data_IF_209532378707
#
_entry.id   IF_209532378707
#
_cell.length_a   1.000
_cell.length_b   1.000
_cell.length_c   1.000
_cell.angle_alpha   90.00
_cell.angle_beta   90.00
_cell.angle_gamma   90.00
#
_symmetry.space_group_name_H-M   'P 1'
#
loop_
_entity.id
_entity.type
_entity.pdbx_description
1 polymer ?
#
# COMPACT_ATOMS: atom_id res chain seq x y z
N UNK A 1 -13.40 -4.11 -8.73
CA UNK A 1 -12.59 -4.20 -7.39
C UNK A 1 -12.81 -5.83 -6.73
N UNK A 2 -11.64 -7.15 -6.84
CA UNK A 2 -11.36 -8.28 -6.44
C UNK A 2 -10.35 -8.06 -5.31
N UNK A 3 -10.65 -9.00 -4.34
CA UNK A 3 -10.42 -8.98 -2.93
C UNK A 3 -9.67 -10.40 -2.67
N UNK A 4 -8.25 -10.90 -2.47
CA UNK A 4 -7.92 -12.14 -1.54
C UNK A 4 -7.61 -11.86 -0.15
N UNK A 5 -8.64 -12.89 0.53
CA UNK A 5 -8.14 -12.67 1.72
C UNK A 5 -7.60 -14.27 2.40
N UNK A 6 -6.15 -14.23 2.61
CA UNK A 6 -5.35 -15.55 2.93
C UNK A 6 -5.39 -15.56 4.50
N UNK A 7 -5.98 -16.64 5.24
CA UNK A 7 -5.70 -16.75 6.69
C UNK A 7 -5.85 -18.55 6.74
N UNK A 8 -4.97 -18.84 7.55
CA UNK A 8 -5.15 -20.43 7.70
C UNK A 8 -6.52 -21.00 8.65
N UNK A 9 -7.03 -20.03 9.54
CA UNK A 9 -8.31 -19.90 10.07
C UNK A 9 -9.99 -19.58 9.34
N UNK A 10 -10.43 -20.83 8.69
CA UNK A 10 -12.11 -20.66 8.17
C UNK A 10 -12.60 -19.35 8.73
N UNK A 11 -12.95 -19.47 9.95
CA UNK A 11 -13.68 -18.54 11.01
C UNK A 11 -13.20 -17.00 10.15
N UNK A 12 -12.00 -17.17 10.78
CA UNK A 12 -11.53 -15.81 10.69
C UNK A 12 -11.92 -15.27 9.07
N UNK A 13 -11.29 -16.18 7.88
CA UNK A 13 -11.74 -15.94 6.80
C UNK A 13 -13.14 -15.38 6.17
N UNK A 14 -13.96 -16.11 7.10
CA UNK A 14 -15.88 -16.00 6.65
C UNK A 14 -15.91 -14.75 7.33
N UNK A 15 -15.24 -14.18 8.59
CA UNK A 15 -15.78 -13.06 9.33
C UNK A 15 -15.16 -11.79 8.92
N UNK A 16 -14.32 -11.71 8.04
CA UNK A 16 -13.38 -11.30 7.18
C UNK A 16 -13.99 -10.43 6.19
N UNK A 17 -14.33 -11.59 5.56
CA UNK A 17 -15.30 -11.38 4.15
C UNK A 17 -16.16 -11.13 4.14
N UNK A 18 -17.31 -11.38 5.75
CA UNK A 18 -18.51 -10.90 6.01
C UNK A 18 -17.96 -8.96 5.68
N UNK A 19 -17.11 -8.43 6.47
CA UNK A 19 -17.62 -7.06 6.98
C UNK A 19 -16.40 -6.64 5.60
N UNK A 20 -15.17 -7.20 5.17
CA UNK A 20 -15.28 -6.65 3.30
C UNK A 20 -16.41 -6.24 2.71
N UNK A 21 -17.39 -7.29 2.62
CA UNK A 21 -18.77 -6.71 1.79
C UNK A 21 -19.32 -6.13 2.09
N UNK A 22 -19.60 -5.51 3.59
CA UNK A 22 -20.38 -5.03 3.78
C UNK A 22 -19.72 -2.86 3.90
N UNK A 23 -18.61 -3.14 4.43
CA UNK A 23 -17.67 -1.82 3.92
C UNK A 23 -17.53 -1.30 2.62
N UNK A 24 -17.20 -2.64 1.41
CA UNK A 24 -16.65 -2.10 0.16
C UNK A 24 -17.43 -2.38 -0.95
N UNK A 25 -18.30 -3.21 -0.83
CA UNK A 25 -19.43 -4.40 -1.84
C UNK A 25 -18.15 -4.48 -3.48
N UNK A 26 -17.28 -5.15 -2.94
CA UNK A 26 -16.33 -5.94 -3.85
C UNK A 26 -16.96 -7.06 -5.10
N UNK A 27 -16.65 -6.62 -5.89
CA UNK A 27 -17.24 -7.80 -6.86
C UNK A 27 -17.32 -9.14 -6.72
N UNK A 28 -16.03 -9.21 -5.85
CA UNK A 28 -15.71 -10.49 -5.76
C UNK A 28 -14.61 -10.65 -4.49
N UNK A 29 -15.08 -11.72 -3.84
CA UNK A 29 -13.86 -11.93 -2.78
C UNK A 29 -14.06 -13.52 -2.58
N UNK A 30 -12.48 -13.17 -2.64
CA UNK A 30 -11.57 -15.18 -2.73
C UNK A 30 -10.90 -15.06 -1.65
N UNK A 31 -11.03 -16.28 -0.91
CA UNK A 31 -10.37 -17.12 0.20
C UNK A 31 -9.86 -18.07 -0.37
N UNK A 32 -8.47 -18.06 0.78
CA UNK A 32 -7.50 -18.59 0.75
C UNK A 32 -7.06 -19.20 1.45
N UNK A 33 -6.40 -20.51 2.59
CA UNK A 33 -6.13 -21.27 3.47
C UNK A 33 -4.70 -21.36 3.50
N UNK A 34 -3.98 -21.08 2.71
CA UNK A 34 -2.23 -20.95 2.65
C UNK A 34 -1.76 -19.88 1.42
N UNK A 35 -0.84 -19.53 1.07
CA UNK A 35 0.05 -19.30 0.38
C UNK A 35 -0.08 -19.63 -0.56
N UNK A 36 0.36 -21.24 -0.63
CA UNK A 36 0.12 -21.87 -2.05
C UNK A 36 -0.95 -21.85 -2.97
N UNK A 37 -2.26 -21.54 -2.56
CA UNK A 37 -3.95 -21.24 -2.57
C UNK A 37 -4.11 -20.42 -3.15
N UNK A 38 -3.14 -19.27 -2.52
CA UNK A 38 -3.28 -17.73 -2.53
C UNK A 38 -2.34 -17.15 -4.23
N UNK A 39 -1.31 -17.88 -3.85
CA UNK A 39 -0.64 -17.63 -5.39
C UNK A 39 -0.95 -18.22 -6.22
N UNK A 40 -1.80 -19.21 -6.33
CA UNK A 40 -2.68 -19.87 -7.78
C UNK A 40 -4.00 -19.01 -7.95
N UNK A 41 -4.43 -18.08 -6.88
CA UNK A 41 -5.45 -17.05 -7.52
C UNK A 41 -4.95 -15.53 -8.08
N UNK A 42 -3.17 -15.59 -7.54
CA UNK A 42 -2.52 -14.17 -8.03
C UNK A 42 -2.05 -14.33 -9.47
N UNK A 43 -1.65 -15.82 -9.71
CA UNK A 43 -1.18 -16.35 -11.54
C UNK A 43 -1.80 -16.42 -12.40
N UNK A 44 -3.84 -16.22 -11.67
CA UNK A 44 -4.55 -16.47 -12.90
C UNK A 44 -5.70 -15.06 -13.08
N UNK A 45 -5.85 -14.37 -12.17
CA UNK A 45 -6.14 -13.02 -12.40
C UNK A 45 -5.95 -11.84 -11.26
N UNK A 46 -5.52 -10.49 -11.77
CA UNK A 46 -5.10 -9.73 -11.27
C UNK A 46 -6.37 -9.21 -9.98
N UNK A 47 -5.97 -9.14 -8.89
CA UNK A 47 -6.10 -8.84 -7.10
C UNK A 47 -6.05 -7.07 -6.96
N UNK A 48 -6.59 -6.69 -6.93
CA UNK A 48 -7.00 -5.27 -5.97
C UNK A 48 -6.67 -4.76 -4.83
N UNK A 49 -7.14 -5.97 -4.18
CA UNK A 49 -6.20 -6.31 -2.76
C UNK A 49 -6.29 -7.32 -2.03
N UNK A 50 -4.84 -7.60 -1.76
CA UNK A 50 -4.56 -8.80 -0.75
C UNK A 50 -4.37 -8.61 0.45
N UNK A 51 -5.26 -9.08 0.94
CA UNK A 51 -4.94 -8.98 2.83
C UNK A 51 -4.68 -10.56 3.68
N UNK A 52 -3.72 -10.36 3.73
CA UNK A 52 -2.62 -12.38 4.66
C UNK A 52 -2.00 -12.11 5.77
N UNK A 53 -2.55 -13.11 6.54
CA UNK A 53 -1.66 -13.75 7.64
C UNK A 53 0.06 -13.48 7.60
N UNK A 54 0.35 -12.99 8.44
CA UNK A 54 2.23 -13.47 8.47
C UNK A 54 2.11 -14.74 8.34
N UNK A 55 1.67 -15.13 10.00
CA UNK A 55 2.15 -16.61 10.44
C UNK A 55 1.05 -17.66 9.88
N UNK A 56 1.21 -18.43 9.10
CA UNK A 56 0.65 -19.99 8.38
C UNK A 56 1.52 -20.64 8.48
N UNK A 57 1.16 -22.08 8.72
CA UNK A 57 1.49 -23.31 7.98
C UNK A 57 2.10 -23.50 6.90
N UNK A 58 3.52 -23.59 7.29
CA UNK A 58 4.78 -23.87 5.34
C UNK A 58 4.93 -22.57 5.28
N UNK A 59 4.13 -22.06 4.64
CA UNK A 59 5.00 -20.54 4.17
C UNK A 59 4.42 -19.38 4.82
N UNK A 60 5.19 -18.30 4.75
CA UNK A 60 4.86 -16.84 5.66
C UNK A 60 3.78 -16.21 4.94
N UNK A 61 3.12 -15.29 4.97
CA UNK A 61 2.71 -14.27 4.27
C UNK A 61 3.77 -13.05 3.82
N UNK A 62 5.05 -13.36 4.20
CA UNK A 62 6.16 -12.76 3.66
C UNK A 62 6.59 -13.70 2.42
N UNK A 63 6.30 -14.97 1.75
CA UNK A 63 6.36 -15.38 1.17
C UNK A 63 5.51 -14.99 0.05
N UNK A 64 4.29 -14.47 0.34
CA UNK A 64 3.10 -14.45 -0.57
C UNK A 64 3.71 -12.88 -1.13
N UNK A 65 4.43 -12.00 -0.14
CA UNK A 65 4.37 -10.99 -0.42
C UNK A 65 5.58 -10.48 -1.06
N UNK A 66 6.29 -11.55 -1.51
CA UNK A 66 7.55 -11.74 -2.47
C UNK A 66 6.87 -12.23 -3.89
N UNK A 67 6.13 -12.79 -3.55
CA UNK A 67 5.38 -13.58 -4.84
C UNK A 67 4.28 -12.62 -5.62
N UNK A 68 3.72 -11.93 -4.57
CA UNK A 68 2.86 -10.95 -5.21
C UNK A 68 3.28 -10.01 -6.20
N UNK A 69 4.46 -9.22 -5.52
CA UNK A 69 5.58 -8.46 -6.51
C UNK A 69 6.11 -9.04 -7.32
N UNK A 70 6.74 -10.17 -7.19
CA UNK A 70 7.44 -10.76 -8.49
C UNK A 70 6.24 -10.54 -9.95
N UNK A 71 5.32 -11.19 -9.58
CA UNK A 71 4.07 -10.92 -10.42
C UNK A 71 3.37 -10.51 -11.04
N UNK A 72 3.28 -8.93 -10.16
CA UNK A 72 2.59 -7.81 -10.83
C UNK A 72 1.49 -7.74 -10.38
N UNK A 73 0.77 -8.63 -10.65
CA UNK A 73 -0.97 -8.72 -10.51
C UNK A 73 -1.33 -8.49 -8.89
N UNK A 74 -1.02 -8.04 -8.35
CA UNK A 74 -1.56 -7.46 -6.86
C UNK A 74 -1.08 -5.45 -7.08
N UNK A 75 -2.33 -5.34 -7.02
CA UNK A 75 -2.28 -3.47 -6.50
C UNK A 75 -2.18 -3.40 -5.15
N UNK A 76 -2.91 -3.50 -4.30
CA UNK A 76 -2.82 -3.21 -2.46
C UNK A 76 -2.20 -4.39 -1.71
N UNK A 77 -1.32 -4.65 -1.49
CA UNK A 77 -0.70 -6.22 -0.29
C UNK A 77 -1.20 -5.62 1.29
N UNK A 78 -1.91 -5.99 2.33
CA UNK A 78 -2.15 -5.49 3.69
C UNK A 78 -1.88 -6.53 4.44
N UNK A 79 -0.52 -6.91 5.17
CA UNK A 79 0.06 -7.58 5.99
C UNK A 79 -1.31 -7.61 7.56
N UNK A 80 -1.52 -8.89 7.83
CA UNK A 80 -2.27 -8.78 9.16
C UNK A 80 -1.86 -9.52 10.00
N UNK A 81 -1.39 -9.24 11.58
CA UNK A 81 -1.05 -10.47 12.07
C UNK A 81 -1.74 -10.10 13.63
N UNK A 82 -1.36 -11.14 14.60
CA UNK A 82 -1.62 -11.50 16.17
C UNK A 82 -0.34 -10.88 16.38
N UNK A 83 0.84 -11.18 16.02
CA UNK A 83 2.16 -11.02 16.38
C UNK A 83 2.44 -8.99 16.65
N UNK A 84 1.96 -8.88 17.79
CA UNK A 84 2.87 -6.93 17.88
C UNK A 84 4.01 -7.10 18.31
N UNK A 85 4.72 -7.35 17.13
CA UNK A 85 6.31 -7.20 17.05
C UNK A 85 6.18 -5.83 15.71
N UNK A 86 7.17 -4.75 16.30
CA UNK A 86 7.46 -3.13 15.59
C UNK A 86 8.32 -4.34 14.33
N UNK A 87 8.98 -5.32 14.35
CA UNK A 87 10.77 -5.60 13.68
C UNK A 87 9.46 -6.57 12.09
N UNK A 88 8.64 -7.09 12.47
CA UNK A 88 7.70 -7.66 11.43
C UNK A 88 6.79 -6.58 10.87
N UNK A 89 6.50 -5.55 11.46
CA UNK A 89 5.69 -4.06 10.69
C UNK A 89 6.36 -3.72 9.89
N UNK A 90 8.03 -3.23 10.23
CA UNK A 90 8.75 -2.67 9.60
C UNK A 90 9.66 -3.37 8.26
N UNK A 91 9.68 -4.79 8.37
CA UNK A 91 9.61 -5.99 7.43
C UNK A 91 9.12 -6.32 6.23
N UNK A 92 7.78 -6.01 7.04
CA UNK A 92 6.53 -6.20 5.84
C UNK A 92 6.71 -5.02 5.36
N UNK A 93 6.63 -3.78 5.85
CA UNK A 93 6.96 -2.67 4.17
C UNK A 93 8.19 -2.07 4.30
N UNK A 94 9.08 -2.36 4.04
CA UNK A 94 10.37 -2.91 3.40
C UNK A 94 10.28 -3.81 2.12
N UNK A 95 9.21 -5.08 2.20
CA UNK A 95 8.80 -5.84 1.33
C UNK A 95 8.17 -5.01 0.39
N UNK A 96 7.36 -4.07 0.57
CA UNK A 96 6.14 -3.42 -0.29
C UNK A 96 5.12 -3.40 0.26
N UNK A 97 4.52 -4.12 1.54
CA UNK A 97 3.36 -4.30 1.84
C UNK A 97 3.02 -2.67 2.28
N UNK A 98 2.01 -2.42 2.10
CA UNK A 98 0.88 -1.02 1.87
C UNK A 98 1.28 -0.91 3.16
N UNK A 99 0.59 -1.60 4.68
CA UNK A 99 0.27 -2.24 5.77
C UNK A 99 0.46 -3.65 6.28
N UNK A 100 1.45 -2.81 7.88
CA UNK A 100 0.51 -4.35 8.92
C UNK A 100 0.37 -3.93 9.63
N UNK A 101 -1.24 -4.52 9.97
CA UNK A 101 -1.97 -4.41 10.63
C UNK A 101 -2.36 -5.52 11.97
N UNK A 102 -2.87 -5.20 13.17
CA UNK A 102 -3.15 -6.14 14.47
C UNK A 102 -4.20 -6.62 13.71
N UNK A 103 -4.41 -8.39 14.46
CA UNK A 103 -5.25 -8.78 14.24
C UNK A 103 -6.62 -8.31 15.78
N UNK A 104 -5.54 -7.77 16.92
CA UNK A 104 -5.94 -7.85 17.79
C UNK A 104 -7.39 -6.19 17.54
N UNK A 105 -7.08 -5.53 16.08
CA UNK A 105 -7.79 -4.23 16.12
C UNK A 105 -8.65 -4.76 15.58
N UNK A 106 -9.61 -6.19 15.48
CA UNK A 106 -10.67 -6.57 14.64
C UNK A 106 -11.19 -6.27 13.84
N UNK A 107 -11.63 -7.48 12.93
CA UNK A 107 -11.77 -7.87 11.28
C UNK A 107 -12.86 -6.74 11.01
N UNK A 108 -13.95 -6.13 11.52
CA UNK A 108 -14.39 -4.87 11.03
C UNK A 108 -13.48 -3.69 10.81
N UNK A 109 -13.25 -3.10 11.84
CA UNK A 109 -12.13 -1.69 12.01
C UNK A 109 -10.80 -2.39 10.67
N UNK A 110 -10.47 -3.22 10.56
CA UNK A 110 -9.07 -3.75 9.47
C UNK A 110 -10.05 -3.53 8.13
N UNK A 111 -11.00 -3.92 8.50
CA UNK A 111 -11.94 -4.20 6.99
C UNK A 111 -12.22 -1.99 6.82
N UNK A 112 -12.90 -1.83 7.64
CA UNK A 112 -12.96 -0.30 7.70
C UNK A 112 -11.73 0.74 6.81
N UNK A 113 -11.15 0.05 7.97
CA UNK A 113 -9.45 0.85 7.29
C UNK A 113 -9.02 0.94 6.01
N UNK A 114 -9.35 -0.52 5.39
CA UNK A 114 -8.65 -1.09 3.84
C UNK A 114 -9.93 0.06 3.31
N UNK A 115 -10.93 -0.50 3.47
CA UNK A 115 -12.14 0.52 2.61
C UNK A 115 -12.04 1.89 2.99
N UNK A 116 -11.23 2.61 3.46
CA UNK A 116 -11.36 4.56 3.40
C UNK A 116 -9.94 4.32 2.99
N UNK A 117 -9.20 3.76 2.81
CA UNK A 117 -7.79 3.98 2.25
C UNK A 117 -7.74 4.07 0.55
N UNK A 118 -8.81 2.73 0.28
CA UNK A 118 -9.48 2.64 -1.34
C UNK A 118 -9.79 3.76 -1.25
N UNK A 119 -10.72 4.37 -0.95
CA UNK A 119 -11.62 5.36 -1.27
C UNK A 119 -10.69 6.91 -1.50
N UNK A 120 -9.83 7.11 -0.35
CA UNK A 120 -8.88 7.90 -0.54
C UNK A 120 -8.25 7.92 -1.64
N UNK A 121 -7.80 6.65 -2.03
CA UNK A 121 -6.84 6.40 -3.73
C UNK A 121 -7.59 6.71 -4.64
N UNK A 122 -9.01 6.11 -4.78
CA UNK A 122 -9.84 6.64 -5.65
C UNK A 122 -9.97 7.55 -5.88
N UNK A 123 -10.11 8.74 -4.98
CA UNK A 123 -10.08 10.61 -4.82
C UNK A 123 -8.87 11.11 -5.49
N UNK A 124 -7.87 10.08 -5.51
CA UNK A 124 -6.62 10.81 -6.11
C UNK A 124 -6.82 10.56 -7.83
N UNK A 125 -6.29 12.34 -8.09
CA UNK A 125 -6.33 12.38 -9.72
C UNK A 125 -5.64 10.91 -10.82
N UNK A 126 -6.59 10.82 -11.26
CA UNK A 126 -6.35 9.77 -12.33
C UNK A 126 -5.68 10.04 -13.58
N UNK A 127 -5.36 11.28 -14.00
CA UNK A 127 -5.10 12.49 -15.05
C UNK A 127 -3.86 12.56 -14.44
N UNK A 128 -3.03 12.38 -13.46
CA UNK A 128 -2.00 12.99 -13.34
C UNK A 128 -0.85 11.77 -12.35
N UNK A 129 0.47 12.03 -12.39
CA UNK A 129 0.90 11.00 -11.71
C UNK A 129 1.11 11.22 -10.74
N UNK A 130 0.68 10.16 -9.76
CA UNK A 130 0.87 8.95 -8.86
C UNK A 130 1.56 8.06 -8.21
N UNK A 131 2.34 8.51 -6.85
CA UNK A 131 2.55 7.29 -6.32
C UNK A 131 2.11 7.39 -4.52
N UNK A 132 1.93 6.24 -4.26
CA UNK A 132 1.97 6.17 -2.26
C UNK A 132 3.52 5.94 -1.74
N UNK A 133 3.59 6.28 -0.85
CA UNK A 133 5.29 6.01 -0.30
C UNK A 133 4.80 5.56 1.21
N UNK A 134 5.85 4.31 1.73
CA UNK A 134 5.97 4.32 2.97
C UNK A 134 7.07 3.69 3.48
N UNK A 135 7.45 4.43 4.75
CA UNK A 135 8.68 3.61 5.08
C UNK A 135 9.81 4.12 4.02
N UNK A 136 9.43 5.61 3.03
CA UNK A 136 10.13 5.87 2.01
C UNK A 136 10.09 4.59 1.09
N UNK A 137 9.34 3.47 0.75
CA UNK A 137 9.40 2.38 -0.50
C UNK A 137 7.71 2.87 -0.88
N UNK A 138 8.00 2.94 -2.62
CA UNK A 138 6.93 3.21 -2.90
C UNK A 138 6.14 2.26 -3.04
N UNK A 139 4.63 1.97 -3.06
CA UNK A 139 4.08 0.76 -2.47
C UNK A 139 2.57 0.93 -3.44
N UNK A 140 2.68 1.91 -4.28
CA UNK A 140 1.36 2.21 -5.00
C UNK A 140 1.99 2.73 -6.49
N UNK A 141 1.85 3.49 -7.47
CA UNK A 141 2.36 3.90 -8.33
C UNK A 141 0.81 3.72 -9.83
N UNK A 142 0.64 5.04 -10.72
CA UNK A 142 -0.72 4.89 -11.39
C UNK A 142 -0.05 5.09 -12.76
N UNK A 143 -0.46 4.37 -13.67
CA UNK A 143 -0.79 4.36 -15.09
C UNK A 143 0.15 5.81 -15.62
N UNK A 144 -0.33 7.11 -15.18
CA UNK A 144 0.40 8.32 -15.43
C UNK A 144 1.42 8.52 -15.36
N UNK A 145 2.04 8.18 -13.57
CA UNK A 145 3.40 8.10 -13.33
C UNK A 145 4.19 7.57 -13.95
N UNK A 146 3.93 5.84 -14.50
CA UNK A 146 4.30 4.86 -15.22
C UNK A 146 4.80 5.25 -16.86
N UNK A 147 3.83 6.14 -17.09
CA UNK A 147 3.54 6.65 -18.88
C UNK A 147 4.88 8.06 -18.58
N UNK A 148 4.84 8.82 -17.35
CA UNK A 148 5.76 9.74 -17.32
C UNK A 148 7.02 9.63 -17.29
N UNK A 149 7.51 8.66 -16.33
CA UNK A 149 9.18 8.09 -16.02
C UNK A 149 9.46 7.10 -16.61
N UNK A 150 8.40 6.25 -17.82
CA UNK A 150 9.21 5.56 -18.53
C UNK A 150 9.68 3.85 -17.76
N UNK A 151 9.49 3.96 -16.08
CA UNK A 151 9.34 2.84 -15.43
C UNK A 151 8.82 2.05 -15.76
N UNK A 152 8.56 0.21 -15.63
CA UNK A 152 7.32 -0.47 -14.66
C UNK A 152 7.22 -0.42 -14.05
N UNK A 153 6.01 -0.97 -13.12
CA UNK A 153 5.72 -1.34 -12.56
C UNK A 153 6.21 -2.26 -11.03
N UNK A 154 7.05 -3.59 -11.40
CA UNK A 154 7.71 -4.26 -11.30
C UNK A 154 8.98 -3.78 -10.55
N UNK A 155 9.58 -2.27 -11.08
CA UNK A 155 10.69 -1.98 -11.10
C UNK A 155 10.46 -0.67 -10.36
N UNK A 156 9.19 0.04 -9.74
CA UNK A 156 9.13 1.03 -9.08
C UNK A 156 8.47 0.56 -7.66
N UNK A 157 7.68 -0.17 -7.51
CA UNK A 157 7.03 -0.98 -5.95
C UNK A 157 7.89 -1.72 -5.22
N UNK A 158 7.94 -1.59 -4.35
CA UNK A 158 9.37 -2.29 -3.34
C UNK A 158 10.28 -1.09 -3.20
N UNK A 159 10.57 -0.68 -4.30
CA UNK A 159 11.93 0.33 -4.44
C UNK A 159 12.03 1.67 -3.47
N UNK A 160 13.02 2.38 -3.25
CA UNK A 160 13.13 3.00 -2.48
C UNK A 160 12.26 4.64 -3.49
N UNK A 161 11.47 5.12 -3.23
CA UNK A 161 11.23 6.37 -3.62
C UNK A 161 12.28 7.80 -4.65
N UNK A 162 13.28 7.13 -3.97
CA UNK A 162 14.58 8.44 -4.17
C UNK A 162 14.87 7.45 -5.68
N UNK A 163 14.44 6.34 -6.10
CA UNK A 163 14.67 6.02 -7.61
C UNK A 163 14.02 6.87 -8.48
N UNK A 164 13.07 7.64 -8.27
CA UNK A 164 12.33 8.29 -8.92
C UNK A 164 11.75 10.08 -8.69
N UNK A 165 12.24 10.06 -7.60
CA UNK A 165 11.96 11.72 -6.91
C UNK A 165 13.30 11.71 -6.04
N UNK A 166 13.61 13.11 -6.31
CA UNK A 166 15.08 13.94 -6.15
C UNK A 166 14.77 13.61 -4.26
N UNK A 167 15.93 14.19 -3.48
CA UNK A 167 16.32 14.09 -2.31
C UNK A 167 15.62 15.41 -1.74
N UNK A 168 15.24 16.39 -2.42
CA UNK A 168 14.74 17.38 -1.92
C UNK A 168 13.22 17.38 -1.38
N UNK A 169 12.59 16.75 -2.26
CA UNK A 169 11.26 16.42 -1.44
C UNK A 169 11.43 15.22 -0.48
N UNK A 170 12.11 14.81 -0.17
CA UNK A 170 12.36 13.46 0.62
C UNK A 170 12.69 14.23 2.28
N UNK A 171 13.98 15.17 2.03
CA UNK A 171 14.40 16.08 2.91
C UNK A 171 12.60 17.12 3.18
N UNK A 172 12.12 17.32 2.55
CA UNK A 172 11.01 18.12 2.89
C UNK A 172 10.26 17.14 3.81
N UNK A 173 9.74 16.28 3.63
CA UNK A 173 8.55 15.12 3.70
C UNK A 173 9.88 14.35 5.68
N UNK A 174 11.10 14.27 5.64
CA UNK A 174 11.74 14.23 6.80
C UNK A 174 11.46 15.16 8.05
N UNK A 175 11.33 16.64 7.26
CA UNK A 175 11.07 17.87 7.93
C UNK A 175 10.26 18.30 8.58
N UNK A 176 8.89 17.93 8.04
CA UNK A 176 7.71 18.25 7.97
C UNK A 176 6.54 17.08 8.55
N UNK A 177 6.76 15.80 8.43
CA UNK A 177 5.99 14.88 8.97
C UNK A 177 5.03 15.10 9.75
N UNK A 178 5.59 15.58 10.95
CA UNK A 178 4.96 15.62 12.29
C UNK A 178 3.45 16.87 11.73
N UNK A 179 3.86 17.67 11.01
CA UNK A 179 2.84 18.87 10.74
C UNK A 179 1.55 18.25 9.43
N UNK A 180 2.20 17.31 8.70
CA UNK A 180 1.34 16.83 7.57
C UNK A 180 0.24 16.00 8.07
N UNK A 181 -1.00 16.16 7.61
CA UNK A 181 -2.48 15.77 7.90
C UNK A 181 -3.31 16.05 6.95
N UNK A 182 -4.69 14.76 6.97
CA UNK A 182 -5.25 14.82 5.28
C UNK A 182 -6.10 15.71 5.01
N UNK A 183 -6.22 17.17 6.14
CA UNK A 183 -6.99 18.71 6.10
C UNK A 183 -5.42 19.64 5.03
N UNK A 184 -4.60 19.31 4.72
CA UNK A 184 -3.66 20.09 4.98
C UNK A 184 -2.67 19.11 3.35
N UNK A 185 -3.04 19.79 2.22
CA UNK A 185 -1.84 19.72 1.04
C UNK A 185 -1.14 20.34 1.23
N UNK A 186 0.78 20.05 1.22
CA UNK A 186 1.76 20.52 1.00
C UNK A 186 2.37 20.51 -0.68
N UNK A 187 2.63 21.46 -0.82
CA UNK A 187 2.99 21.48 -2.67
C UNK A 187 5.01 21.75 -2.09
N UNK A 188 5.52 20.74 -2.97
CA UNK A 188 7.16 20.88 -2.94
C UNK A 188 7.84 20.63 -4.33
N UNK A 189 8.27 21.61 -4.57
CA UNK A 189 8.74 22.02 -6.19
C UNK A 189 9.91 20.45 -6.28
N UNK A 190 9.63 19.78 -6.92
CA UNK A 190 10.95 18.62 -6.98
C UNK A 190 11.23 18.47 -8.19
N UNK A 191 11.91 17.12 -8.66
CA UNK A 191 12.30 16.97 -10.11
C UNK A 191 11.92 15.07 -9.78
N UNK A 192 11.40 14.67 -10.87
CA UNK A 192 11.09 13.60 -11.08
C UNK A 192 12.22 13.19 -12.42
N UNK A 193 12.55 11.58 -12.44
CA UNK A 193 13.79 11.46 -12.82
C UNK A 193 12.70 10.29 -14.19
N UNK A 194 13.02 10.45 -15.09
CA UNK A 194 13.16 9.47 -16.39
C UNK A 194 13.76 8.47 -16.11
N UNK A 195 13.29 7.19 -16.51
CA UNK A 195 14.44 6.03 -16.92
C UNK A 195 15.08 5.86 -17.90
N UNK A 196 14.43 6.45 -18.69
CA UNK A 196 15.50 5.94 -20.22
C UNK A 196 16.11 7.44 -21.28
N UNK A 197 15.73 8.40 -20.89
CA UNK A 197 16.19 10.00 -21.38
C UNK A 197 16.90 10.35 -20.31
N UNK A 198 18.01 10.38 -19.07
CA UNK A 198 18.03 10.95 -18.22
C UNK A 198 17.70 12.04 -17.90
N UNK A 199 16.72 12.66 -18.43
CA UNK A 199 15.51 13.91 -18.19
C UNK A 199 14.77 13.57 -16.92
N UNK A 200 15.24 15.15 -16.46
CA UNK A 200 14.82 15.49 -15.59
C UNK A 200 13.36 16.54 -15.45
N UNK A 201 12.20 15.86 -15.30
CA UNK A 201 10.84 16.29 -15.23
C UNK A 201 10.84 17.67 -13.94
N UNK A 202 10.65 18.56 -14.05
CA UNK A 202 10.45 19.59 -12.81
C UNK A 202 8.79 19.40 -12.81
N UNK A 203 8.60 19.49 -11.71
CA UNK A 203 7.01 18.91 -10.87
C UNK A 203 6.88 19.64 -9.60
N UNK A 204 5.60 19.69 -9.61
CA UNK A 204 5.32 20.29 -7.96
C UNK A 204 4.79 18.80 -7.85
N UNK A 205 5.19 18.27 -6.47
CA UNK A 205 5.06 17.26 -5.92
C UNK A 205 3.85 18.20 -4.98
N UNK A 206 2.55 17.53 -4.71
CA UNK A 206 1.10 17.29 -3.57
C UNK A 206 1.44 16.20 -2.92
N UNK A 207 1.76 16.76 -1.23
CA UNK A 207 2.02 15.66 -0.17
C UNK A 207 1.54 16.09 1.10
N UNK A 208 0.52 14.57 0.74
CA UNK A 208 -0.67 14.74 1.91
C UNK A 208 -0.48 13.69 2.32
N UNK A 209 -1.16 13.36 4.07
CA UNK A 209 -1.01 12.09 4.68
C UNK A 209 -2.90 12.18 4.92
N UNK A 210 -3.09 10.34 4.20
CA UNK A 210 -4.75 10.46 4.26
C UNK A 210 -5.34 10.75 5.75
N UNK A 211 -6.41 10.12 5.33
CA UNK A 211 -7.51 10.88 6.21
C UNK A 211 -7.65 10.29 7.70
N UNK A 212 -7.22 8.62 7.58
CA UNK A 212 -7.51 7.63 8.78
C UNK A 212 -6.67 7.76 9.69
N UNK A 213 -5.41 8.46 9.90
CA UNK A 213 -4.55 8.80 11.06
C UNK A 213 -4.74 9.47 11.94
N UNK A 214 -6.41 9.61 11.90
CA UNK A 214 -7.29 10.70 13.02
C UNK A 214 -7.66 9.80 14.03
N UNK A 215 -7.99 8.51 13.69
CA UNK A 215 -9.14 8.23 15.11
C UNK A 215 -8.60 6.50 15.43
N UNK A 216 -7.05 6.12 15.26
CA UNK A 216 -6.37 5.11 15.90
C UNK A 216 -5.68 5.03 17.00
N UNK A 217 -6.70 5.44 18.21
CA UNK A 217 -6.76 5.56 19.51
C UNK A 217 -5.72 4.08 19.87
N UNK A 218 -5.71 3.38 18.96
CA UNK A 218 -4.89 1.29 19.28
C UNK A 218 -4.25 1.50 18.03
N UNK A 219 -3.82 1.90 17.33
CA UNK A 219 -2.44 1.89 16.39
C UNK A 219 -1.14 2.59 17.17
N UNK A 220 -0.11 1.61 17.75
CA UNK A 220 0.88 2.64 18.40
C UNK A 220 1.32 4.15 18.17
N UNK A 221 1.04 5.18 18.68
CA UNK A 221 1.21 6.22 18.34
C UNK A 221 2.65 6.50 17.34
N UNK A 222 3.26 6.08 16.43
CA UNK A 222 4.29 6.13 16.25
C UNK A 222 4.28 5.52 14.61
N UNK A 223 2.74 5.41 13.95
CA UNK A 223 2.96 4.46 12.89
C UNK A 223 3.11 5.41 11.41
N UNK A 224 3.76 4.95 10.99
CA UNK A 224 4.35 4.57 9.58
C UNK A 224 3.84 5.85 8.74
N UNK A 225 4.09 7.32 8.27
CA UNK A 225 3.30 7.92 7.46
C UNK A 225 3.70 7.38 5.93
N UNK A 226 2.43 7.41 5.39
CA UNK A 226 1.94 6.77 3.89
C UNK A 226 1.78 8.11 3.79
N UNK A 227 2.64 9.13 2.34
CA UNK A 227 2.19 10.13 1.93
C UNK A 227 1.60 9.47 0.16
N UNK A 228 0.46 9.77 -0.20
CA UNK A 228 0.05 10.32 -1.45
C UNK A 228 0.96 11.65 -1.91
N UNK A 229 1.75 11.07 -3.58
CA UNK A 229 2.27 12.18 -4.39
C UNK A 229 2.14 12.22 -5.41
N UNK A 230 1.61 13.50 -5.46
CA UNK A 230 0.99 13.70 -7.07
C UNK A 230 1.81 14.84 -7.68
N UNK A 231 1.83 13.78 -9.05
CA UNK A 231 3.08 15.01 -10.18
C UNK A 231 2.07 16.15 -10.44
N UNK A 232 2.50 17.43 -10.85
CA UNK A 232 1.39 18.77 -10.91
C UNK A 232 2.83 19.27 -11.74
N UNK A 233 2.17 18.82 -13.20
CA UNK A 233 3.23 19.62 -14.53
C UNK A 233 3.07 21.22 -14.61
#
# INVERSE_FOLDING_TARGET
MRILIVDDDPDYLKLFSHFMRKEMRPREIVCARSVDEAERHISNEAMDVVVSDYDMPGKSGFDLLDIARTQGNVGMICMVTAHNDRMLECEALRRGAMFCLDKGMGTQNIARFIANVMEDADKLPDERGVIIVTMGKIVHVNEHMLSATKYRYEELIGSHWATIIDRGCISFVRKHHERLNHRTIKKVSCTVHDREDEKEIQCTMLIKKPAELNDISKLHRDHVPYYALIMQE
#
